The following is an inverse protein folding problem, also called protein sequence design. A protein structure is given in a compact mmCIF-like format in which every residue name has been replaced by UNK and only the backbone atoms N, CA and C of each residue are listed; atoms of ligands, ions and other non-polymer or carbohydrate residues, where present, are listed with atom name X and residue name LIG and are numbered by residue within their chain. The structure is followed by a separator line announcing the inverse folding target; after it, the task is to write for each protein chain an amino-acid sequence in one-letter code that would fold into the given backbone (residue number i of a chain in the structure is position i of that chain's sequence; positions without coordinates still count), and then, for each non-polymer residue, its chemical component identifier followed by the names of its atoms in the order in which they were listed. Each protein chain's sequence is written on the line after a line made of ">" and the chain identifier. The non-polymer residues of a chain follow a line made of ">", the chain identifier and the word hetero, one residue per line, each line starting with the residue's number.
data_IF_424989330476
#
_entry.id   IF_424989330476
#
_cell.length_a   1.000
_cell.length_b   1.000
_cell.length_c   1.000
_cell.angle_alpha   90.00
_cell.angle_beta   90.00
_cell.angle_gamma   90.00
#
_symmetry.space_group_name_H-M   'P 1'
#
loop_
_entity.id
_entity.type
_entity.pdbx_description
1 polymer ?
#
# COMPACT_ATOMS: atom_id res chain seq x y z
N UNK A 1 23.76 -17.72 -20.26
CA UNK A 1 24.73 -17.36 -21.29
C UNK A 1 25.02 -15.88 -21.44
N UNK A 2 25.58 -14.37 -21.89
CA UNK A 2 25.74 -13.31 -21.86
C UNK A 2 25.01 -12.95 -22.70
N UNK A 3 24.29 -13.36 -23.58
CA UNK A 3 23.41 -13.74 -24.74
C UNK A 3 22.06 -14.33 -23.99
N UNK A 4 21.55 -14.71 -23.46
CA UNK A 4 20.10 -15.47 -22.98
C UNK A 4 19.97 -14.11 -22.36
N UNK A 5 20.56 -13.36 -21.16
CA UNK A 5 20.56 -12.96 -20.01
C UNK A 5 20.41 -12.04 -20.84
N UNK A 6 21.04 -11.20 -21.69
CA UNK A 6 20.86 -9.78 -22.41
C UNK A 6 19.25 -9.55 -23.28
N UNK A 7 18.65 -10.57 -24.06
CA UNK A 7 17.87 -11.41 -24.50
C UNK A 7 16.75 -11.08 -23.40
N UNK A 8 16.55 -11.74 -22.35
CA UNK A 8 15.72 -12.17 -21.11
C UNK A 8 15.62 -10.53 -20.63
N UNK A 9 16.54 -9.61 -20.45
CA UNK A 9 16.29 -8.08 -20.03
C UNK A 9 15.94 -7.38 -20.61
N UNK A 10 16.02 -7.23 -22.09
CA UNK A 10 15.35 -6.62 -22.83
C UNK A 10 13.57 -6.89 -23.36
N UNK A 11 13.61 -8.31 -23.14
CA UNK A 11 12.18 -9.00 -23.40
C UNK A 11 11.29 -8.72 -22.45
N UNK A 12 11.77 -8.41 -21.20
CA UNK A 12 11.48 -7.82 -20.33
C UNK A 12 11.22 -6.82 -19.78
N UNK A 13 11.86 -6.04 -20.37
CA UNK A 13 12.08 -4.09 -20.22
C UNK A 13 10.58 -3.99 -21.59
N UNK A 14 11.12 -4.64 -22.50
CA UNK A 14 9.62 -4.56 -23.55
C UNK A 14 8.50 -4.67 -22.85
N UNK A 15 8.47 -5.63 -22.10
CA UNK A 15 7.06 -6.16 -21.72
C UNK A 15 6.47 -5.26 -20.65
N UNK A 16 7.66 -4.65 -19.32
CA UNK A 16 7.08 -3.76 -19.11
C UNK A 16 6.06 -2.30 -19.49
N UNK A 17 7.18 -2.37 -20.54
CA UNK A 17 6.25 -0.78 -21.46
C UNK A 17 5.40 -1.37 -22.27
N UNK A 18 4.86 -1.94 -22.55
CA UNK A 18 3.51 -2.77 -23.15
C UNK A 18 2.34 -2.95 -21.90
N UNK A 19 2.42 -3.08 -20.79
CA UNK A 19 1.86 -3.03 -19.72
C UNK A 19 1.39 -1.31 -18.91
N UNK A 20 2.62 -0.87 -19.28
CA UNK A 20 2.14 0.77 -19.05
C UNK A 20 1.64 1.45 -20.11
N UNK A 21 1.74 1.06 -21.22
CA UNK A 21 1.13 1.71 -22.64
C UNK A 21 -0.14 1.12 -22.33
N UNK A 22 -1.03 0.12 -21.60
CA UNK A 22 -1.68 -0.55 -21.55
C UNK A 22 -2.52 -1.46 -22.69
N UNK A 23 -1.02 -1.70 -23.31
CA UNK A 23 -1.18 -2.52 -24.69
C UNK A 23 -0.59 -4.30 -24.45
N UNK A 24 -0.61 -4.23 -23.36
CA UNK A 24 -0.02 -5.50 -22.78
C UNK A 24 -1.24 -6.55 -23.33
N UNK A 25 -1.37 -7.91 -23.77
CA UNK A 25 -2.70 -8.18 -24.33
C UNK A 25 -2.59 -9.88 -23.26
N UNK A 26 -3.41 -9.24 -22.05
CA UNK A 26 -3.76 -10.31 -20.95
C UNK A 26 -4.94 -11.54 -21.61
N UNK A 27 -4.01 -12.28 -21.25
CA UNK A 27 -5.13 -13.93 -21.42
C UNK A 27 -5.54 -14.31 -19.92
N UNK A 28 -7.06 -14.52 -19.92
CA UNK A 28 -7.53 -15.32 -18.73
C UNK A 28 -7.50 -16.63 -18.98
N UNK A 29 -6.79 -17.03 -20.13
CA UNK A 29 -6.36 -18.67 -20.26
C UNK A 29 -4.91 -18.68 -19.63
N UNK A 30 -4.31 -17.94 -19.41
CA UNK A 30 -2.93 -18.10 -18.80
C UNK A 30 -3.44 -17.61 -17.55
N UNK A 31 -3.50 -18.97 -16.62
CA UNK A 31 -4.49 -18.82 -15.43
C UNK A 31 -3.46 -17.58 -14.43
N UNK A 32 -2.62 -17.31 -14.46
CA UNK A 32 -1.76 -15.97 -13.28
C UNK A 32 -1.23 -15.01 -14.20
N UNK A 33 -0.69 -13.85 -13.79
CA UNK A 33 0.05 -12.86 -14.22
C UNK A 33 1.58 -13.31 -14.79
N UNK A 34 2.44 -14.57 -13.76
CA UNK A 34 3.38 -14.75 -13.94
C UNK A 34 3.57 -15.48 -15.13
N UNK A 35 2.48 -16.63 -15.99
CA UNK A 35 2.37 -17.12 -16.95
C UNK A 35 1.93 -16.39 -18.05
N UNK A 36 1.01 -14.69 -17.77
CA UNK A 36 1.30 -14.14 -18.93
C UNK A 36 2.53 -13.76 -19.30
N UNK A 37 3.31 -13.04 -18.16
CA UNK A 37 4.64 -12.49 -18.55
C UNK A 37 6.24 -13.80 -19.23
N UNK A 38 5.25 -14.89 -18.43
CA UNK A 38 6.81 -15.85 -18.97
C UNK A 38 6.24 -16.07 -20.80
N UNK A 39 4.75 -16.34 -20.68
CA UNK A 39 4.43 -16.49 -22.27
C UNK A 39 4.75 -15.49 -23.21
N UNK A 40 4.67 -14.33 -22.88
CA UNK A 40 4.95 -13.37 -23.68
C UNK A 40 6.45 -12.88 -23.80
N UNK A 41 6.98 -13.35 -23.09
CA UNK A 41 8.45 -13.00 -23.12
C UNK A 41 9.14 -14.56 -23.82
N UNK A 42 8.35 -15.41 -23.83
CA UNK A 42 8.99 -16.37 -25.05
C UNK A 42 8.39 -16.59 -26.10
N UNK A 43 7.53 -15.29 -26.52
CA UNK A 43 6.69 -14.70 -27.90
C UNK A 43 7.43 -13.91 -28.14
N UNK A 44 8.50 -12.69 -27.39
CA UNK A 44 9.42 -11.79 -27.90
C UNK A 44 10.54 -12.56 -28.01
N UNK A 45 11.51 -13.55 -27.48
CA UNK A 45 12.60 -13.81 -27.57
C UNK A 45 12.80 -15.58 -28.28
N UNK A 46 12.05 -16.27 -27.57
CA UNK A 46 12.20 -17.76 -28.19
C UNK A 46 13.08 -18.44 -26.80
N UNK A 47 13.29 -19.74 -27.20
CA UNK A 47 14.33 -20.55 -26.17
C UNK A 47 15.29 -19.56 -25.28
N UNK A 48 15.24 -18.85 -25.35
CA UNK A 48 16.06 -18.18 -23.99
C UNK A 48 14.92 -17.59 -23.02
N UNK A 49 13.59 -17.66 -23.27
CA UNK A 49 12.25 -17.28 -22.07
C UNK A 49 12.62 -18.07 -21.23
N UNK A 50 13.29 -20.04 -21.49
CA UNK A 50 12.46 -21.10 -21.09
C UNK A 50 13.49 -21.14 -19.59
N UNK A 51 14.42 -20.74 -20.15
CA UNK A 51 15.99 -20.64 -18.94
C UNK A 51 15.54 -19.09 -17.42
N UNK A 52 14.34 -18.69 -17.56
CA UNK A 52 14.70 -17.31 -16.76
C UNK A 52 13.57 -18.16 -15.36
N UNK A 53 12.74 -19.52 -15.60
CA UNK A 53 12.58 -20.26 -14.96
C UNK A 53 13.00 -21.09 -13.72
N UNK A 54 14.31 -21.32 -14.30
CA UNK A 54 15.19 -22.39 -13.54
C UNK A 54 15.53 -21.73 -12.69
N UNK A 55 15.80 -22.55 -11.64
CA UNK A 55 16.46 -22.87 -10.23
C UNK A 55 15.02 -21.71 -9.06
N UNK A 56 13.50 -21.51 -9.71
CA UNK A 56 12.67 -20.94 -8.98
C UNK A 56 11.25 -21.68 -9.64
N UNK A 57 10.63 -21.60 -8.28
CA UNK A 57 9.07 -22.10 -8.51
C UNK A 57 7.74 -20.41 -8.54
N UNK A 58 6.60 -21.20 -8.78
CA UNK A 58 6.08 -20.39 -8.59
C UNK A 58 5.33 -19.63 -6.97
N UNK A 59 6.36 -20.95 -6.30
CA UNK A 59 5.85 -20.62 -4.36
C UNK A 59 6.62 -19.28 -3.97
N UNK A 60 8.13 -19.57 -4.30
CA UNK A 60 8.90 -18.12 -4.06
C UNK A 60 8.23 -17.15 -5.02
N UNK A 61 8.42 -17.48 -6.14
CA UNK A 61 8.26 -16.21 -6.61
C UNK A 61 7.01 -15.54 -6.37
N UNK A 62 5.49 -15.91 -6.28
CA UNK A 62 4.50 -15.27 -6.10
C UNK A 62 4.78 -14.60 -4.24
N UNK A 63 5.30 -15.29 -3.01
CA UNK A 63 6.25 -15.11 -2.16
C UNK A 63 6.86 -13.56 -2.51
N UNK A 64 7.70 -13.65 -3.20
CA UNK A 64 8.42 -12.66 -3.38
C UNK A 64 7.75 -11.25 -4.15
N UNK A 65 6.63 -11.26 -5.01
CA UNK A 65 6.05 -10.53 -5.52
C UNK A 65 4.79 -9.97 -4.57
N UNK A 66 4.24 -10.46 -3.72
CA UNK A 66 3.29 -10.32 -2.73
C UNK A 66 3.95 -9.38 -1.57
N UNK A 67 5.21 -9.69 -1.29
CA UNK A 67 5.92 -9.15 -0.44
C UNK A 67 6.38 -7.62 -0.93
N UNK A 68 6.97 -7.84 -2.10
CA UNK A 68 7.04 -6.41 -2.70
C UNK A 68 6.09 -5.57 -2.77
N UNK A 69 4.71 -5.70 -2.83
CA UNK A 69 3.35 -4.96 -3.26
C UNK A 69 3.18 -5.02 -2.02
N UNK A 70 3.54 -5.49 -0.98
CA UNK A 70 3.04 -5.00 0.19
C UNK A 70 3.96 -4.24 1.04
N UNK A 71 4.87 -4.03 0.84
CA UNK A 71 5.93 -3.18 1.12
C UNK A 71 5.51 -2.36 0.44
N UNK A 72 5.63 -1.64 -1.12
CA UNK A 72 4.89 -0.49 -1.56
C UNK A 72 3.95 0.37 -1.00
N UNK A 73 2.63 -1.09 -0.90
CA UNK A 73 1.98 -0.67 -0.16
C UNK A 73 1.46 0.48 1.07
N UNK A 74 2.04 -0.36 1.99
CA UNK A 74 2.51 0.35 3.42
C UNK A 74 3.61 1.56 3.38
N UNK A 75 4.49 1.79 2.71
CA UNK A 75 5.18 3.10 2.19
C UNK A 75 4.39 4.15 1.26
N UNK A 76 3.42 3.62 0.64
CA UNK A 76 2.57 4.65 -0.36
C UNK A 76 1.28 5.08 0.99
N UNK A 77 0.93 4.24 2.08
CA UNK A 77 0.00 4.87 2.78
C UNK A 77 0.24 5.19 4.18
N UNK A 78 2.11 5.18 4.38
CA UNK A 78 2.74 6.06 4.87
C UNK A 78 2.62 7.41 4.99
N UNK A 79 3.46 7.30 3.54
CA UNK A 79 2.84 9.02 2.50
C UNK A 79 1.83 9.90 2.64
N UNK A 80 1.12 9.03 2.15
CA UNK A 80 -0.39 9.30 2.64
C UNK A 80 -0.88 10.09 3.83
N UNK A 81 -0.59 9.42 4.89
CA UNK A 81 -0.51 9.60 6.35
C UNK A 81 -0.14 11.34 6.28
N UNK A 82 1.34 10.86 6.98
CA UNK A 82 2.27 11.96 6.56
C UNK A 82 1.68 13.15 5.75
N UNK A 83 1.15 13.46 5.07
CA UNK A 83 0.58 14.68 4.13
C UNK A 83 -0.84 14.56 4.36
N UNK A 84 -1.72 13.71 5.64
CA UNK A 84 -3.06 14.46 6.34
C UNK A 84 -2.77 14.79 7.17
N UNK A 85 -1.57 14.47 7.88
CA UNK A 85 -0.87 14.78 9.36
C UNK A 85 -0.54 16.37 8.93
N UNK A 86 0.00 17.04 7.53
CA UNK A 86 0.50 18.31 7.27
C UNK A 86 -0.67 18.97 7.38
N UNK A 87 -1.68 18.51 6.78
CA UNK A 87 -2.91 19.21 5.82
C UNK A 87 -3.79 19.90 7.55
N UNK A 88 -3.78 18.29 8.53
CA UNK A 88 -4.30 19.10 9.55
C UNK A 88 -3.72 19.49 10.80
N UNK A 89 -2.26 19.97 10.63
CA UNK A 89 -1.10 20.74 11.23
C UNK A 89 -1.82 22.19 10.53
N UNK A 90 -1.66 22.23 9.57
CA UNK A 90 -2.18 23.32 9.38
C UNK A 90 -3.25 24.51 9.59
N UNK A 91 -4.32 23.15 9.59
CA UNK A 91 -5.51 23.75 9.94
C UNK A 91 -5.24 24.04 11.24
N UNK A 92 -4.96 23.48 12.28
CA UNK A 92 -4.83 23.44 13.62
C UNK A 92 -4.20 24.83 13.61
N UNK A 93 -2.86 25.32 13.20
CA UNK A 93 -2.34 25.80 13.40
C UNK A 93 -2.90 27.49 12.85
N UNK A 94 -3.35 27.37 12.05
CA UNK A 94 -5.04 28.51 11.29
C UNK A 94 -5.92 28.47 12.42
N UNK A 95 -6.25 28.13 12.92
CA UNK A 95 -7.34 28.24 13.99
C UNK A 95 -7.08 27.84 15.62
N UNK A 96 -5.99 27.79 15.85
CA UNK A 96 -5.42 27.38 17.21
C UNK A 96 -6.18 27.80 18.37
N UNK A 97 -6.92 28.86 18.52
CA UNK A 97 -7.71 29.65 19.19
C UNK A 97 -8.70 30.16 19.43
N UNK A 98 -9.22 29.23 17.78
CA UNK A 98 -11.14 29.20 18.02
C UNK A 98 -11.58 28.69 19.03
N UNK A 99 -12.17 28.53 19.57
CA UNK A 99 -13.06 28.21 21.11
C UNK A 99 -14.34 26.96 20.17
N UNK A 100 -14.09 26.08 20.45
CA UNK A 100 -15.45 24.93 20.06
C UNK A 100 -15.82 24.60 21.62
N UNK A 101 -17.51 23.80 21.02
CA UNK A 101 -17.94 22.47 22.29
C UNK A 101 -16.56 21.67 22.26
N UNK A 102 -16.16 20.92 23.60
CA UNK A 102 -15.83 19.79 23.45
C UNK A 102 -17.19 18.86 23.86
N UNK A 103 -16.92 17.65 23.26
CA UNK A 103 -18.33 16.53 23.83
C UNK A 103 -17.55 15.34 24.53
N UNK A 104 -18.77 15.10 25.24
CA UNK A 104 -18.52 13.72 25.84
C UNK A 104 -19.98 13.53 25.62
N UNK A 105 -20.29 11.62 25.18
CA UNK A 105 -21.76 11.58 24.80
C UNK A 105 -22.48 12.05 24.01
N UNK A 106 -21.46 12.64 23.39
CA UNK A 106 -21.92 13.83 22.02
C UNK A 106 -22.73 15.11 23.06
N UNK A 107 -22.50 15.06 24.47
CA UNK A 107 -22.94 16.38 25.45
C UNK A 107 -21.75 17.36 24.84
N UNK A 108 -22.32 18.53 24.94
CA UNK A 108 -20.98 19.50 25.34
C UNK A 108 -20.64 19.25 27.12
N UNK A 109 -19.22 19.02 27.40
CA UNK A 109 -18.80 19.21 28.53
C UNK A 109 -17.75 20.35 28.60
N UNK A 110 -16.68 20.92 27.93
CA UNK A 110 -16.26 21.99 28.31
C UNK A 110 -15.87 22.34 26.84
N UNK A 111 -15.16 24.06 26.94
CA UNK A 111 -14.70 24.52 25.42
C UNK A 111 -13.29 23.89 25.66
N UNK A 112 -13.40 23.48 24.07
CA UNK A 112 -11.44 23.41 23.73
C UNK A 112 -11.27 24.14 22.44
N UNK A 113 -10.35 23.79 21.71
CA UNK A 113 -9.86 25.12 20.49
C UNK A 113 -9.82 23.70 19.32
N UNK A 114 -10.24 24.74 18.44
CA UNK A 114 -9.84 23.47 17.10
C UNK A 114 -9.16 22.96 16.75
N UNK A 115 -7.46 23.80 16.83
CA UNK A 115 -6.45 23.47 17.04
C UNK A 115 -5.78 22.21 18.08
N UNK A 116 -6.42 22.70 19.35
CA UNK A 116 -6.74 21.05 19.87
C UNK A 116 -6.92 20.16 19.76
N UNK A 117 -8.18 19.91 18.92
CA UNK A 117 -9.21 18.92 18.08
C UNK A 117 -8.32 18.40 17.17
N UNK A 118 -8.13 18.66 16.41
CA UNK A 118 -7.52 18.88 15.09
C UNK A 118 -6.50 18.27 15.39
N UNK A 119 -5.41 18.39 16.70
CA UNK A 119 -3.88 17.80 16.52
C UNK A 119 -4.37 16.49 17.43
N UNK A 120 -5.72 16.04 18.19
CA UNK A 120 -5.80 14.74 18.30
C UNK A 120 -5.42 13.51 16.97
N UNK A 121 -6.11 14.13 16.20
CA UNK A 121 -6.19 13.25 15.09
C UNK A 121 -4.74 13.58 14.64
N UNK A 122 -4.29 14.10 14.37
CA UNK A 122 -2.48 14.32 14.33
C UNK A 122 -1.80 13.39 15.33
N UNK A 123 -2.29 12.93 16.27
CA UNK A 123 -1.61 11.95 16.97
C UNK A 123 -2.07 10.89 16.49
N UNK A 124 -3.40 10.51 16.57
CA UNK A 124 -3.74 9.50 16.05
C UNK A 124 -2.93 8.80 14.77
N UNK A 125 -3.24 9.74 13.37
CA UNK A 125 -2.29 9.41 12.54
C UNK A 125 -1.02 9.18 12.48
N UNK A 126 -0.24 9.51 13.58
CA UNK A 126 1.21 8.98 13.91
C UNK A 126 1.26 7.94 14.31
N UNK A 127 0.75 7.25 15.27
CA UNK A 127 0.57 6.21 15.42
C UNK A 127 0.40 4.93 14.55
N UNK A 128 -0.66 5.46 13.39
CA UNK A 128 -0.92 4.82 12.22
C UNK A 128 0.18 4.44 11.13
N UNK A 129 1.23 5.44 10.74
CA UNK A 129 1.91 5.81 10.24
C UNK A 129 3.42 4.97 10.74
N UNK A 130 3.71 4.79 11.94
CA UNK A 130 4.90 4.10 12.41
C UNK A 130 4.64 2.88 12.44
N UNK A 131 3.15 2.43 12.42
CA UNK A 131 2.84 0.73 12.24
C UNK A 131 3.21 0.42 11.11
N UNK A 132 2.84 1.62 9.96
CA UNK A 132 2.96 1.39 8.52
C UNK A 132 4.42 0.93 8.23
N UNK A 133 5.33 1.99 8.32
CA UNK A 133 6.69 1.68 8.56
C UNK A 133 7.30 0.59 9.20
N UNK A 134 6.89 0.33 10.61
CA UNK A 134 7.14 -0.53 11.31
C UNK A 134 6.79 -2.32 10.44
N UNK A 135 5.75 -2.58 10.14
CA UNK A 135 5.12 -3.22 9.37
C UNK A 135 5.99 -3.49 7.76
N UNK A 136 6.63 -2.70 7.08
CA UNK A 136 7.33 -2.66 6.13
C UNK A 136 8.75 -2.89 6.37
N UNK A 137 9.24 -2.79 7.15
CA UNK A 137 10.83 -3.02 7.79
C UNK A 137 10.42 -4.26 8.01
N UNK A 138 9.31 -5.13 9.03
CA UNK A 138 9.09 -6.54 9.53
C UNK A 138 9.46 -7.41 8.09
N UNK A 139 8.79 -7.34 7.22
CA UNK A 139 8.42 -8.01 5.80
C UNK A 139 9.45 -7.93 4.78
N UNK A 140 10.62 -7.01 5.21
CA UNK A 140 12.01 -6.99 4.46
C UNK A 140 12.51 -7.69 4.10
N UNK A 141 12.65 -8.90 4.08
CA UNK A 141 13.10 -10.35 4.10
C UNK A 141 13.02 -11.56 2.40
N UNK A 142 13.74 -11.41 1.79
CA UNK A 142 13.76 -11.45 0.25
C UNK A 142 13.53 -12.99 0.51
N UNK A 143 11.55 -13.81 -0.08
CA UNK A 143 12.08 -15.45 0.02
C UNK A 143 12.56 -15.87 -0.98
N UNK A 144 12.64 -15.09 -2.24
CA UNK A 144 13.10 -15.50 -3.47
C UNK A 144 14.50 -16.71 -3.41
N UNK A 145 14.74 -17.80 -3.74
CA UNK A 145 15.17 -18.27 -3.67
C UNK A 145 14.92 -20.05 -3.09
N UNK A 146 13.85 -19.97 -2.04
CA UNK A 146 13.11 -20.87 -1.11
C UNK A 146 12.51 -22.21 -2.59
N UNK A 147 12.55 -21.69 -4.09
CA UNK A 147 11.98 -22.70 -5.29
C UNK A 147 10.64 -23.17 -4.64
N UNK A 148 10.41 -24.42 -4.87
CA UNK A 148 9.14 -25.31 -4.00
C UNK A 148 9.04 -25.18 -2.80
N UNK A 149 9.82 -25.32 -1.82
CA UNK A 149 9.89 -25.30 -0.52
C UNK A 149 11.20 -26.02 0.14
N UNK A 150 12.60 -26.15 -0.06
CA UNK A 150 13.53 -26.94 0.44
C UNK A 150 14.83 -25.98 -0.46
N UNK A 151 14.41 -24.72 -1.35
CA UNK A 151 15.84 -24.70 -1.80
C UNK A 151 15.60 -25.19 -3.03
N UNK A 152 17.10 -24.97 -3.90
CA UNK A 152 17.20 -25.38 -4.94
C UNK A 152 18.27 -25.96 -5.17
N UNK A 153 18.79 -27.09 -6.21
CA UNK A 153 20.60 -27.64 -6.14
C UNK A 153 21.21 -26.61 -6.94
N UNK A 154 20.99 -25.60 -7.62
CA UNK A 154 21.75 -25.07 -8.82
C UNK A 154 22.10 -23.99 -7.45
N UNK A 155 23.51 -23.48 -7.52
CA UNK A 155 24.52 -22.84 -6.98
C UNK A 155 23.66 -21.53 -7.49
N UNK A 156 22.65 -20.68 -6.70
CA UNK A 156 21.91 -19.41 -6.62
C UNK A 156 22.84 -18.35 -5.53
N UNK A 157 22.55 -17.42 -6.06
CA UNK A 157 23.53 -16.22 -4.91
C UNK A 157 22.10 -15.43 -4.56
N UNK A 158 21.38 -15.86 -3.20
CA UNK A 158 20.39 -15.28 -2.85
C UNK A 158 20.37 -13.59 -2.07
N UNK A 159 22.00 -13.72 -1.67
CA UNK A 159 22.29 -11.98 -1.14
C UNK A 159 22.07 -11.13 -2.02
N UNK A 160 22.51 -11.48 -3.26
CA UNK A 160 22.65 -10.77 -4.69
C UNK A 160 21.15 -10.49 -5.24
N UNK A 161 20.43 -11.65 -5.30
CA UNK A 161 18.85 -11.30 -5.74
C UNK A 161 18.17 -10.29 -4.29
N UNK A 162 18.37 -10.64 -2.73
CA UNK A 162 17.58 -9.77 -1.93
C UNK A 162 17.98 -8.14 -2.36
N UNK A 163 19.65 -8.18 -2.68
CA UNK A 163 20.01 -6.82 -2.64
C UNK A 163 19.48 -6.29 -3.61
N UNK A 164 19.49 -7.15 -5.18
CA UNK A 164 18.90 -6.10 -6.56
C UNK A 164 17.28 -5.89 -5.94
N UNK A 165 16.54 -6.60 -5.23
CA UNK A 165 15.17 -6.10 -4.95
C UNK A 165 15.43 -5.57 -3.63
N UNK A 166 16.04 -4.90 -3.32
CA UNK A 166 16.08 -3.94 -2.40
C UNK A 166 15.59 -4.40 -0.85
N UNK A 167 15.77 -5.78 -0.55
CA UNK A 167 15.69 -6.21 0.48
C UNK A 167 16.55 -6.49 1.54
N UNK A 168 16.70 -6.22 3.08
CA UNK A 168 17.92 -6.36 4.10
C UNK A 168 18.22 -7.42 3.71
N UNK A 169 17.97 -8.85 3.39
CA UNK A 169 18.55 -9.86 3.70
C UNK A 169 17.46 -11.46 2.96
N UNK A 170 17.84 -12.52 2.31
CA UNK A 170 17.16 -13.39 2.76
C UNK A 170 16.33 -14.01 3.83
N UNK A 171 15.25 -14.73 3.45
CA UNK A 171 14.70 -15.34 4.57
C UNK A 171 15.36 -16.22 5.22
N UNK A 172 15.89 -16.73 6.55
CA UNK A 172 16.21 -18.19 7.02
C UNK A 172 15.65 -19.27 6.99
N UNK A 173 14.45 -19.33 6.68
CA UNK A 173 14.04 -20.38 6.07
C UNK A 173 13.01 -20.95 4.79
N UNK A 174 13.04 -21.90 4.14
CA UNK A 174 12.72 -22.05 2.68
C UNK A 174 10.87 -22.17 2.95
N UNK A 175 10.79 -23.59 4.13
CA UNK A 175 9.46 -23.50 4.31
C UNK A 175 8.38 -22.55 4.80
N UNK A 176 9.00 -21.76 5.67
CA UNK A 176 8.90 -20.40 5.98
C UNK A 176 8.09 -19.26 4.91
N UNK A 177 9.31 -18.97 4.34
CA UNK A 177 9.17 -18.05 3.01
C UNK A 177 8.28 -18.51 2.22
N UNK A 178 7.77 -19.68 1.54
CA UNK A 178 6.66 -19.93 0.74
C UNK A 178 5.36 -19.92 1.28
N UNK A 179 5.24 -20.29 2.73
CA UNK A 179 4.20 -20.57 3.39
C UNK A 179 4.21 -19.31 4.29
N UNK A 180 4.31 -18.58 4.97
CA UNK A 180 4.00 -17.48 5.59
C UNK A 180 3.14 -15.96 4.79
N UNK A 181 2.62 -15.61 5.34
CA UNK A 181 1.45 -14.28 5.32
C UNK A 181 1.08 -13.31 5.99
N UNK A 182 1.90 -13.77 7.01
CA UNK A 182 1.49 -12.99 8.33
C UNK A 182 2.04 -11.41 8.07
N UNK A 183 2.86 -11.28 7.05
CA UNK A 183 3.23 -9.26 6.74
C UNK A 183 1.87 -9.31 6.12
N UNK A 184 0.93 -9.86 5.37
CA UNK A 184 -0.24 -9.20 4.93
C UNK A 184 -1.10 -9.24 5.82
N UNK A 185 -1.60 -9.95 6.80
CA UNK A 185 -2.23 -9.81 7.46
C UNK A 185 -1.51 -8.67 8.27
N UNK A 186 -0.28 -8.64 9.04
CA UNK A 186 -0.27 -7.23 9.36
C UNK A 186 -0.36 -5.73 9.13
N UNK A 187 0.06 -6.14 7.58
CA UNK A 187 -0.48 -4.94 7.06
C UNK A 187 -1.82 -4.10 6.94
N UNK A 188 -2.75 -5.18 6.82
CA UNK A 188 -4.60 -5.48 6.92
C UNK A 188 -5.03 -4.62 7.92
N UNK A 189 -4.25 -5.39 9.29
CA UNK A 189 -4.50 -4.96 10.55
C UNK A 189 -4.44 -3.66 10.71
N UNK A 190 -3.11 -3.01 10.67
CA UNK A 190 -2.96 -1.55 10.26
C UNK A 190 -3.38 -0.93 9.62
N UNK A 191 -3.88 -1.24 8.19
CA UNK A 191 -4.76 -0.21 7.53
C UNK A 191 -6.10 -0.14 8.32
N UNK A 192 -6.91 -1.60 8.84
CA UNK A 192 -7.54 -1.53 9.95
C UNK A 192 -7.75 -0.17 10.86
N UNK A 193 -7.11 -0.54 11.75
CA UNK A 193 -6.56 0.10 12.49
C UNK A 193 -6.90 1.68 12.43
N UNK A 194 -6.38 2.23 11.46
CA UNK A 194 -6.22 3.84 10.56
C UNK A 194 -7.56 3.91 10.02
N UNK A 195 -8.32 2.95 9.09
CA UNK A 195 -9.82 3.28 8.66
C UNK A 195 -10.63 3.43 9.86
N UNK A 196 -10.51 2.78 11.02
CA UNK A 196 -11.24 3.13 12.28
C UNK A 196 -10.78 4.58 12.94
N UNK A 197 -9.50 5.16 12.86
CA UNK A 197 -9.13 6.54 13.27
C UNK A 197 -9.81 8.02 11.92
N UNK A 198 -9.93 7.10 10.77
CA UNK A 198 -10.53 7.84 9.53
C UNK A 198 -12.01 7.83 10.04
N UNK A 199 -12.48 7.09 10.18
CA UNK A 199 -14.29 6.88 10.50
C UNK A 199 -14.25 7.49 11.74
N UNK A 200 -13.77 8.08 12.35
CA UNK A 200 -13.86 9.02 13.65
C UNK A 200 -13.89 10.13 13.07
N UNK A 201 -13.21 10.80 12.46
CA UNK A 201 -13.03 11.93 11.73
C UNK A 201 -13.95 12.46 10.59
N UNK A 202 -14.48 11.18 10.01
CA UNK A 202 -15.66 11.49 8.72
C UNK A 202 -16.72 11.43 9.61
N UNK A 203 -17.11 10.90 10.71
CA UNK A 203 -18.24 11.16 11.43
C UNK A 203 -18.44 12.25 12.10
N UNK A 204 -17.14 13.24 12.39
CA UNK A 204 -16.95 14.17 13.07
C UNK A 204 -17.54 15.48 11.91
N UNK A 205 -16.97 15.20 10.89
CA UNK A 205 -16.94 15.94 9.90
C UNK A 205 -18.45 16.23 9.34
N UNK A 206 -19.21 14.73 9.30
CA UNK A 206 -21.01 14.54 8.80
C UNK A 206 -21.55 15.47 9.78
N UNK A 207 -20.92 15.25 11.10
CA UNK A 207 -21.68 16.31 12.41
C UNK A 207 -21.26 17.58 12.27
N UNK A 208 -20.27 18.15 12.23
CA UNK A 208 -20.09 19.48 11.86
C UNK A 208 -20.81 20.18 10.79
N UNK A 209 -20.56 19.36 9.63
CA UNK A 209 -21.55 20.11 8.56
C UNK A 209 -22.92 20.10 8.42
N UNK A 210 -23.81 19.09 9.40
CA UNK A 210 -24.84 19.33 9.75
C UNK A 210 -25.43 20.52 9.64
N UNK A 211 -26.66 21.30 9.86
CA UNK A 211 -26.98 22.45 10.08
C UNK A 211 -27.43 22.22 11.30
N UNK A 212 -27.85 21.28 12.55
CA UNK A 212 -27.91 21.89 13.97
C UNK A 212 -26.44 21.93 14.50
N UNK A 213 -25.27 21.61 13.98
CA UNK A 213 -24.00 22.01 14.56
C UNK A 213 -23.73 23.40 13.86
N UNK A 214 -23.72 22.82 12.64
CA UNK A 214 -22.91 24.06 11.81
C UNK A 214 -21.77 24.62 12.05
N UNK A 215 -20.77 23.94 12.31
CA UNK A 215 -19.19 24.30 12.90
C UNK A 215 -18.52 24.23 11.84
N UNK A 216 -18.66 23.46 10.44
CA UNK A 216 -17.81 23.22 8.99
C UNK A 216 -18.68 23.00 7.32
N UNK A 217 -18.08 23.46 6.35
CA UNK A 217 -19.01 23.40 5.00
C UNK A 217 -18.02 22.96 4.27
N UNK A 218 -18.43 21.80 3.86
CA UNK A 218 -17.85 21.06 2.46
C UNK A 218 -17.55 22.26 1.13
N UNK A 219 -16.56 22.00 0.84
CA UNK A 219 -16.56 22.26 -1.44
C UNK A 219 -17.19 21.16 -1.76
N UNK A 220 -17.94 21.73 -2.53
CA UNK A 220 -18.33 21.26 -3.76
C UNK A 220 -17.77 19.97 -4.62
N UNK A 221 -16.50 20.21 -4.53
CA UNK A 221 -15.48 18.90 -4.98
C UNK A 221 -15.47 17.28 -4.15
N UNK A 222 -16.05 17.65 -2.32
CA UNK A 222 -16.36 16.98 -1.83
C UNK A 222 -17.58 16.48 -0.62
N UNK A 223 -18.80 17.27 -2.20
CA UNK A 223 -20.21 17.00 -1.37
C UNK A 223 -21.14 16.60 -2.78
N UNK A 224 -22.15 16.83 -1.84
CA UNK A 224 -23.59 16.48 -3.58
C UNK A 224 -24.36 17.27 -3.30
N UNK A 225 -25.37 18.38 -3.87
CA UNK A 225 -25.86 19.19 -3.88
C UNK A 225 -27.07 18.55 -4.26
N UNK A 226 -28.57 19.18 -4.13
CA UNK A 226 -29.75 19.09 -4.67
C UNK A 226 -29.77 20.11 -5.45
N UNK A 227 -30.67 20.29 -6.86
CA UNK A 227 -30.69 21.40 -7.60
C UNK A 227 -32.38 22.41 -6.87
N UNK A 228 -33.29 21.61 -6.09
CA UNK A 228 -33.80 22.25 -5.93
C UNK A 228 -33.88 22.62 -4.52
N UNK A 229 -33.23 22.07 -3.60
CA UNK A 229 -32.41 22.69 -2.80
C UNK A 229 -30.77 23.21 -2.26
N UNK A 230 -30.14 24.37 -2.98
CA UNK A 230 -29.38 24.93 -3.10
C UNK A 230 -28.18 24.83 -1.79
N UNK A 231 -28.97 25.22 -0.83
CA UNK A 231 -28.25 24.86 0.40
C UNK A 231 -27.62 23.75 1.26
N UNK A 232 -28.54 22.53 0.78
CA UNK A 232 -28.46 21.39 1.06
C UNK A 232 -27.35 20.80 -0.21
N UNK A 233 -25.83 20.51 1.53
CA UNK A 233 -24.80 19.62 0.79
C UNK A 233 -24.58 18.43 2.04
N UNK A 234 -24.79 17.20 0.90
CA UNK A 234 -24.50 15.76 1.47
C UNK A 234 -23.00 15.56 1.84
N UNK A 235 -22.13 15.35 2.73
CA UNK A 235 -20.91 14.75 2.89
C UNK A 235 -20.66 13.69 2.31
#
# INVERSE_FOLDING_TARGET
>A
SAADHRAIDEGLGRIAGEIAAGAFPFSAQLEDIHMNIEARLKDLIGAPALRLHTARSRNDQVAVDFRLWCRKAADEAAAAIDALQRALLAQAERHADWVMPGYTHLQIAQPVTLGHHLLAYVEMLERDCTRFIDASARMNECPLGAAALAGTPYPIDRDMTAEALGFARPTANSLDSVSARDFALETLATAAICASHLSRLAEEIVLWTSPHFGFAALTDAFSTGSSIMPQKKNP
#
